data_IF_297337638243
#
_entry.id   IF_297337638243
#
_cell.length_a   1.000
_cell.length_b   1.000
_cell.length_c   1.000
_cell.angle_alpha   90.00
_cell.angle_beta   90.00
_cell.angle_gamma   90.00
#
_symmetry.space_group_name_H-M   'P 1'
#
loop_
_entity.id
_entity.type
_entity.pdbx_description
1 polymer ?
#
# COMPACT_ATOMS: atom_id res chain seq x y z
N UNK A 1 57.24 -33.83 42.93
CA UNK A 1 55.45 -34.05 42.80
C UNK A 1 54.84 -32.82 43.42
N UNK A 2 53.81 -32.87 42.05
CA UNK A 2 52.76 -31.59 42.26
C UNK A 2 52.41 -30.26 43.35
N UNK A 3 52.39 -29.04 42.68
CA UNK A 3 51.78 -28.81 41.52
C UNK A 3 51.36 -27.20 40.97
N UNK A 4 51.83 -26.49 40.08
CA UNK A 4 51.66 -24.82 40.21
C UNK A 4 50.08 -25.04 39.40
N UNK A 5 49.40 -23.95 39.95
CA UNK A 5 47.82 -24.00 39.90
C UNK A 5 48.00 -22.85 39.15
N UNK A 6 47.51 -23.33 37.52
CA UNK A 6 46.64 -21.98 36.40
C UNK A 6 45.48 -22.14 36.85
N UNK A 7 45.00 -20.64 36.68
CA UNK A 7 43.77 -20.32 36.21
C UNK A 7 44.02 -18.90 35.51
N UNK A 8 43.85 -19.18 34.22
CA UNK A 8 43.87 -18.20 32.92
C UNK A 8 41.77 -18.02 33.09
N UNK A 9 41.24 -17.20 33.63
CA UNK A 9 39.98 -17.45 33.45
C UNK A 9 39.60 -16.72 32.02
N UNK A 10 39.37 -17.30 30.76
CA UNK A 10 39.17 -16.93 29.57
C UNK A 10 37.49 -17.43 29.49
N UNK A 11 36.56 -16.31 30.07
CA UNK A 11 35.09 -16.25 29.12
C UNK A 11 35.11 -15.06 28.10
N UNK A 12 35.66 -15.20 27.01
CA UNK A 12 34.60 -16.45 26.23
C UNK A 12 33.42 -15.39 25.33
N UNK A 13 34.11 -14.93 24.22
CA UNK A 13 32.99 -14.48 22.88
C UNK A 13 32.86 -13.14 23.68
N UNK A 14 33.79 -12.08 22.52
CA UNK A 14 32.90 -10.52 22.32
C UNK A 14 31.52 -11.01 20.98
N UNK A 15 30.17 -10.40 21.65
CA UNK A 15 29.73 -10.65 19.85
C UNK A 15 30.12 -11.01 18.76
N UNK A 16 30.30 -11.79 18.32
CA UNK A 16 31.10 -11.70 16.84
C UNK A 16 30.91 -10.02 16.05
N UNK A 17 32.29 -9.45 15.32
CA UNK A 17 31.63 -8.42 14.85
C UNK A 17 31.32 -9.28 13.61
N UNK A 18 29.93 -8.41 13.32
CA UNK A 18 29.04 -9.01 11.94
C UNK A 18 30.36 -8.97 10.77
N UNK A 19 30.55 -10.37 10.10
CA UNK A 19 31.08 -10.33 9.09
C UNK A 19 30.32 -9.08 8.13
N UNK A 20 31.69 -7.88 7.65
CA UNK A 20 30.99 -7.15 6.46
C UNK A 20 30.73 -7.66 5.26
N UNK A 21 30.74 -8.74 5.02
CA UNK A 21 30.47 -9.72 3.69
C UNK A 21 28.49 -9.75 3.67
N UNK A 22 27.82 -9.22 4.35
CA UNK A 22 26.94 -9.20 3.70
C UNK A 22 26.20 -7.39 4.12
N UNK A 23 26.46 -6.79 2.70
CA UNK A 23 25.74 -6.78 1.59
C UNK A 23 25.83 -5.67 0.53
N UNK A 24 26.44 -5.52 -0.58
CA UNK A 24 26.77 -4.90 -1.50
C UNK A 24 25.42 -5.34 -1.93
N UNK A 25 25.10 -6.43 -2.52
CA UNK A 25 23.53 -6.71 -3.00
C UNK A 25 22.57 -6.31 -2.52
N UNK A 26 21.94 -5.98 -1.29
CA UNK A 26 20.92 -5.14 -0.96
C UNK A 26 21.29 -3.41 -1.13
N UNK A 27 22.15 -3.01 -1.25
CA UNK A 27 22.40 -1.49 -1.56
C UNK A 27 21.82 -1.76 -3.04
N UNK A 28 21.85 -2.51 -4.08
CA UNK A 28 21.81 -2.12 -5.58
C UNK A 28 20.78 -2.50 -5.69
N UNK A 29 19.93 -3.22 -4.84
CA UNK A 29 18.29 -3.19 -5.03
C UNK A 29 18.01 -2.28 -4.01
N UNK A 30 18.51 -1.67 -3.32
CA UNK A 30 17.94 -0.78 -2.61
C UNK A 30 17.89 0.68 -3.88
N UNK A 31 18.78 1.09 -4.71
CA UNK A 31 19.47 2.13 -5.54
C UNK A 31 17.92 1.62 -6.79
N UNK A 32 17.63 0.30 -7.40
CA UNK A 32 16.84 0.33 -8.25
C UNK A 32 15.41 0.33 -7.75
N UNK A 33 14.89 -0.17 -6.44
CA UNK A 33 13.67 0.31 -6.32
C UNK A 33 13.95 2.75 -5.93
N UNK A 34 14.60 2.94 -5.66
CA UNK A 34 14.37 4.43 -5.72
C UNK A 34 14.28 4.89 -6.91
N UNK A 35 15.77 4.09 -7.71
CA UNK A 35 15.13 4.72 -9.25
C UNK A 35 13.80 4.23 -9.73
N UNK A 36 13.11 3.05 -9.83
CA UNK A 36 11.29 2.79 -9.80
C UNK A 36 10.19 3.53 -10.11
N UNK A 37 11.21 3.91 -8.17
CA UNK A 37 9.64 5.12 -7.52
C UNK A 37 10.18 6.17 -8.32
N UNK A 38 11.11 6.96 -8.28
CA UNK A 38 11.48 8.18 -9.02
C UNK A 38 10.60 8.15 -10.67
N UNK A 39 11.11 7.31 -11.68
CA UNK A 39 10.88 7.16 -12.56
C UNK A 39 9.11 7.13 -12.83
N UNK A 40 8.47 6.26 -11.97
CA UNK A 40 7.24 6.09 -11.73
C UNK A 40 6.58 7.50 -11.48
N UNK A 41 6.97 8.01 -10.65
CA UNK A 41 6.18 9.12 -9.86
C UNK A 41 6.63 10.08 -11.65
N UNK A 42 7.49 10.54 -12.03
CA UNK A 42 8.24 11.39 -12.71
C UNK A 42 7.27 11.04 -14.52
N UNK A 43 6.84 10.06 -14.40
CA UNK A 43 5.97 9.72 -15.71
C UNK A 43 4.45 10.01 -15.08
N UNK A 44 3.84 9.00 -14.04
CA UNK A 44 2.63 10.10 -13.48
C UNK A 44 2.55 11.72 -13.49
N UNK A 45 3.45 12.26 -13.57
CA UNK A 45 3.52 13.70 -12.80
C UNK A 45 3.22 14.35 -14.35
N UNK A 46 4.10 13.82 -15.40
CA UNK A 46 4.23 14.52 -16.67
C UNK A 46 3.11 14.15 -17.45
N UNK A 47 2.25 12.64 -16.85
CA UNK A 47 1.07 12.19 -18.16
C UNK A 47 -0.04 12.99 -17.29
N UNK A 48 0.00 14.00 -16.07
CA UNK A 48 -0.69 14.71 -15.85
C UNK A 48 -1.20 15.98 -15.95
N UNK A 49 0.50 16.82 -15.47
CA UNK A 49 0.88 17.90 -16.47
C UNK A 49 -0.08 17.99 -18.18
N UNK A 50 0.49 16.55 -19.16
CA UNK A 50 -0.22 16.81 -20.32
C UNK A 50 -1.02 16.66 -20.37
N UNK A 51 -2.11 16.45 -19.60
CA UNK A 51 -4.12 15.83 -19.27
C UNK A 51 -4.67 17.67 -18.83
N UNK A 52 -3.84 18.17 -17.63
CA UNK A 52 -4.13 19.47 -17.79
C UNK A 52 -4.02 20.62 -19.10
N UNK A 53 -2.73 20.42 -19.28
CA UNK A 53 -2.28 21.34 -20.41
C UNK A 53 -3.31 21.46 -21.92
N UNK A 54 -3.98 19.90 -22.06
CA UNK A 54 -5.04 19.96 -23.33
C UNK A 54 -6.25 20.48 -22.78
N UNK A 55 -6.24 21.70 -22.18
CA UNK A 55 -7.60 22.81 -22.43
C UNK A 55 -8.08 23.21 -23.69
N UNK A 56 -8.83 22.34 -24.17
CA UNK A 56 -9.94 22.72 -25.31
C UNK A 56 -9.56 22.07 -26.72
N UNK A 57 -9.84 20.73 -26.74
CA UNK A 57 -10.19 20.01 -28.65
C UNK A 57 -10.89 18.27 -28.14
N UNK A 58 -11.70 18.55 -27.97
CA UNK A 58 -12.79 17.31 -28.72
C UNK A 58 -12.15 16.08 -27.68
N UNK A 59 -12.96 15.67 -26.42
CA UNK A 59 -13.05 14.76 -26.12
C UNK A 59 -13.42 12.77 -26.71
N UNK A 60 -13.01 12.95 -27.74
CA UNK A 60 -13.30 11.62 -28.49
C UNK A 60 -12.23 10.97 -29.13
N UNK A 61 -11.15 10.99 -28.43
CA UNK A 61 -9.93 10.47 -28.81
C UNK A 61 -9.24 9.36 -27.81
N UNK A 62 -9.77 9.40 -26.42
CA UNK A 62 -8.79 8.51 -25.47
C UNK A 62 -9.33 7.27 -25.89
N UNK A 63 -9.21 6.73 -26.51
CA UNK A 63 -8.95 5.15 -27.24
C UNK A 63 -7.52 4.88 -26.68
N UNK A 64 -7.40 4.51 -25.34
CA UNK A 64 -5.89 3.59 -25.53
C UNK A 64 -4.99 4.00 -24.56
N UNK A 65 -4.98 4.67 -22.92
CA UNK A 65 -4.28 4.90 -22.33
C UNK A 65 -5.18 5.38 -20.68
N UNK A 66 -4.71 4.64 -19.94
CA UNK A 66 -5.89 5.27 -18.25
C UNK A 66 -5.41 6.37 -18.01
N UNK A 67 -5.92 7.81 -18.58
CA UNK A 67 -5.51 9.00 -17.56
C UNK A 67 -5.18 9.49 -16.06
N UNK A 68 -4.19 9.12 -15.65
CA UNK A 68 -3.71 10.01 -14.13
C UNK A 68 -5.40 10.38 -14.06
N UNK A 69 -5.89 10.26 -13.23
CA UNK A 69 -6.71 10.87 -12.39
C UNK A 69 -6.35 10.72 -10.76
N UNK A 70 -6.90 12.19 -10.15
CA UNK A 70 -6.92 12.20 -8.87
C UNK A 70 -8.48 12.21 -7.99
N UNK A 71 -8.03 11.66 -7.25
CA UNK A 71 -9.52 12.41 -6.33
C UNK A 71 -9.48 13.43 -5.68
N UNK A 72 -10.36 14.33 -6.16
CA UNK A 72 -10.64 15.70 -6.12
C UNK A 72 -11.82 15.63 -4.83
N UNK A 73 -11.45 16.03 -3.60
CA UNK A 73 -12.39 16.24 -2.19
C UNK A 73 -13.15 17.35 -2.54
N UNK A 74 -14.53 17.53 -2.69
CA UNK A 74 -15.42 18.28 -2.39
C UNK A 74 -16.09 18.24 -1.30
N UNK A 75 -16.46 19.31 -0.22
CA UNK A 75 -17.40 19.61 0.47
C UNK A 75 -17.84 20.72 0.70
N UNK A 76 -19.61 19.95 0.48
CA UNK A 76 -20.48 18.88 0.29
C UNK A 76 -20.09 18.40 -0.85
N UNK A 77 -19.58 16.80 -0.90
CA UNK A 77 -19.46 16.29 -2.61
C UNK A 77 -20.93 16.59 -2.86
N UNK A 78 -21.25 17.57 -4.08
CA UNK A 78 -22.16 17.54 -4.75
C UNK A 78 -22.87 16.51 -5.25
N UNK A 79 -21.98 15.00 -5.47
CA UNK A 79 -22.80 13.72 -6.07
C UNK A 79 -23.30 13.22 -5.03
N UNK A 80 -22.95 13.34 -3.83
CA UNK A 80 -24.21 13.05 -2.80
C UNK A 80 -25.19 13.77 -2.22
N UNK A 81 -25.40 14.83 -2.85
CA UNK A 81 -26.93 15.72 -2.67
C UNK A 81 -28.46 15.51 -2.20
N UNK A 82 -28.43 14.30 -3.05
CA UNK A 82 -29.75 13.49 -2.58
C UNK A 82 -29.23 11.70 -2.68
N UNK A 83 -28.10 11.50 -1.94
CA UNK A 83 -27.86 9.96 -0.84
C UNK A 83 -28.31 10.08 0.14
N UNK A 84 -29.26 9.20 -0.34
CA UNK A 84 -30.28 8.66 1.07
C UNK A 84 -29.06 6.85 1.38
N UNK A 85 -28.40 7.61 2.97
CA UNK A 85 -27.65 6.04 3.02
C UNK A 85 -28.37 5.43 3.60
N UNK A 86 -28.21 4.05 2.77
CA UNK A 86 -29.03 2.40 3.45
C UNK A 86 -28.52 2.16 4.48
N UNK A 87 -29.29 1.77 5.59
CA UNK A 87 -29.03 0.83 7.00
C UNK A 87 -29.13 -0.85 6.57
N UNK A 88 -27.57 -1.05 6.22
CA UNK A 88 -27.13 -2.35 5.95
C UNK A 88 -27.55 -3.21 7.63
N UNK A 89 -27.49 -2.42 8.29
CA UNK A 89 -27.65 -3.12 9.83
C UNK A 89 -29.36 -4.03 9.71
N UNK A 90 -30.00 -2.36 9.22
CA UNK A 90 -32.10 -3.08 9.52
C UNK A 90 -31.96 -4.12 8.25
N UNK A 91 -31.40 -3.93 7.10
CA UNK A 91 -31.71 -4.88 6.09
C UNK A 91 -31.12 -6.44 6.44
N UNK A 92 -29.91 -6.42 6.99
CA UNK A 92 -29.63 -7.50 7.45
C UNK A 92 -30.32 -8.48 8.28
N UNK A 93 -30.32 -6.94 9.75
CA UNK A 93 -31.77 -8.26 10.50
C UNK A 93 -33.12 -8.28 10.11
N UNK A 94 -33.65 -7.97 9.45
CA UNK A 94 -34.80 -8.18 9.13
C UNK A 94 -34.96 -9.45 7.57
N UNK A 95 -33.95 -9.29 7.13
CA UNK A 95 -33.59 -10.81 6.12
C UNK A 95 -33.18 -11.91 7.63
N UNK A 96 -32.55 -12.02 8.00
CA UNK A 96 -32.22 -13.43 8.82
C UNK A 96 -33.66 -13.43 9.55
N UNK A 97 -34.22 -12.19 10.32
CA UNK A 97 -35.81 -12.95 10.84
C UNK A 97 -36.32 -13.58 9.61
N UNK A 98 -36.72 -12.96 8.66
CA UNK A 98 -37.36 -13.60 7.17
C UNK A 98 -36.97 -15.01 7.27
N UNK A 99 -35.60 -15.36 7.01
CA UNK A 99 -34.67 -16.73 6.98
C UNK A 99 -34.91 -17.68 7.74
N UNK A 100 -34.98 -17.08 9.52
CA UNK A 100 -36.04 -17.94 10.16
C UNK A 100 -37.33 -18.58 10.11
N UNK A 101 -38.20 -17.14 9.76
CA UNK A 101 -39.05 -17.52 10.11
C UNK A 101 -39.59 -18.48 9.02
N UNK A 102 -39.26 -18.14 7.73
CA UNK A 102 -39.59 -19.45 6.32
C UNK A 102 -39.28 -20.41 6.96
N UNK A 103 -37.90 -20.83 7.77
CA UNK A 103 -37.40 -21.84 8.12
C UNK A 103 -38.15 -23.00 9.18
N UNK A 104 -38.82 -22.17 9.94
CA UNK A 104 -39.49 -22.91 10.57
C UNK A 104 -41.14 -23.09 10.60
N UNK A 105 -41.44 -22.71 9.15
CA UNK A 105 -42.64 -22.81 8.93
C UNK A 105 -42.65 -23.68 7.62
N UNK A 106 -41.95 -24.38 7.19
CA UNK A 106 -41.58 -25.75 6.48
C UNK A 106 -41.33 -26.81 6.99
#
# INVERSE_FOLDING_TARGET
MSGRSQMTAMNGKRPSSIPARLQPESSAQHFDLIKYICESWNSVSRELDMCHNQQHGNSSNYRNGASVTYYQEREPNPQLKDFEPFNLEAWWGQRVVQSITRNASS
#
